data_IF_656240368754
#
_entry.id   IF_656240368754
#
_cell.length_a   1.000
_cell.length_b   1.000
_cell.length_c   1.000
_cell.angle_alpha   90.00
_cell.angle_beta   90.00
_cell.angle_gamma   90.00
#
_symmetry.space_group_name_H-M   'P 1'
#
loop_
_entity.id
_entity.type
_entity.pdbx_description
1 polymer ?
#
# COMPACT_ATOMS: atom_id res chain seq x y z
N UNK A 1 -35.12 -73.34 -25.12
CA UNK A 1 -34.78 -74.33 -26.56
C UNK A 1 -32.94 -74.11 -26.20
N UNK A 2 -32.58 -75.81 -26.36
CA UNK A 2 -31.18 -75.95 -26.33
C UNK A 2 -30.55 -75.87 -27.51
N UNK A 3 -29.22 -75.81 -27.45
CA UNK A 3 -28.08 -76.78 -28.42
C UNK A 3 -27.26 -75.50 -28.35
N UNK A 4 -25.92 -75.65 -27.23
CA UNK A 4 -24.69 -76.55 -28.26
C UNK A 4 -24.23 -76.92 -29.77
N UNK A 5 -23.22 -76.55 -29.46
CA UNK A 5 -22.36 -78.37 -30.03
C UNK A 5 -20.72 -77.47 -29.79
N UNK A 6 -19.57 -78.73 -29.78
CA UNK A 6 -18.42 -79.41 -29.23
C UNK A 6 -17.14 -79.02 -29.65
N UNK A 7 -15.86 -78.89 -29.21
CA UNK A 7 -14.97 -78.77 -29.72
C UNK A 7 -14.05 -79.42 -30.84
N UNK A 8 -13.14 -79.81 -31.27
CA UNK A 8 -11.78 -80.52 -30.62
C UNK A 8 -10.58 -79.87 -30.19
N UNK A 9 -9.52 -80.87 -30.12
CA UNK A 9 -8.38 -80.40 -29.49
C UNK A 9 -7.01 -81.18 -29.52
N UNK A 10 -6.09 -80.54 -29.86
CA UNK A 10 -4.55 -81.20 -30.27
C UNK A 10 -3.63 -79.85 -30.00
N UNK A 11 -2.22 -80.30 -29.15
CA UNK A 11 -2.03 -81.35 -28.41
C UNK A 11 -0.40 -80.92 -28.27
N UNK A 12 0.23 -81.57 -27.45
CA UNK A 12 2.29 -81.44 -27.05
C UNK A 12 2.87 -80.15 -26.99
N UNK A 13 3.78 -80.35 -26.21
CA UNK A 13 4.38 -81.10 -24.79
C UNK A 13 6.03 -80.50 -24.79
N UNK A 14 6.40 -79.94 -23.27
CA UNK A 14 8.13 -80.03 -23.04
C UNK A 14 8.66 -79.43 -23.58
N UNK A 15 10.05 -78.83 -23.37
CA UNK A 15 10.80 -79.07 -21.54
C UNK A 15 11.54 -77.75 -21.56
N UNK A 16 12.04 -77.36 -20.27
CA UNK A 16 12.66 -78.00 -19.79
C UNK A 16 13.55 -76.86 -18.42
N UNK A 17 14.50 -77.09 -17.33
CA UNK A 17 15.55 -76.84 -17.05
C UNK A 17 15.54 -75.24 -15.41
N UNK A 18 15.62 -76.41 -14.63
CA UNK A 18 15.98 -75.09 -13.44
C UNK A 18 17.61 -75.63 -13.30
N UNK A 19 18.33 -75.66 -11.57
CA UNK A 19 17.74 -74.28 -10.95
C UNK A 19 19.50 -73.45 -10.43
N UNK A 20 20.18 -73.43 -9.28
CA UNK A 20 19.05 -72.60 -8.09
C UNK A 20 20.47 -71.49 -7.62
N UNK A 21 20.03 -70.54 -6.85
CA UNK A 21 21.01 -70.56 -5.43
C UNK A 21 21.31 -68.65 -5.35
N UNK A 22 21.03 -68.79 -3.75
CA UNK A 22 21.15 -67.36 -3.19
C UNK A 22 20.88 -65.68 -2.90
N UNK A 23 20.15 -65.79 -1.77
CA UNK A 23 20.58 -65.38 -0.09
C UNK A 23 20.10 -64.90 0.77
N UNK A 24 19.97 -64.48 1.80
CA UNK A 24 19.07 -63.57 2.62
C UNK A 24 20.29 -62.07 3.36
N UNK A 25 19.67 -61.60 3.16
CA UNK A 25 20.26 -60.04 4.16
C UNK A 25 19.29 -59.04 4.36
N UNK A 26 18.09 -58.57 5.50
CA UNK A 26 19.05 -57.79 6.16
C UNK A 26 19.11 -56.76 6.26
N UNK A 27 18.60 -56.11 7.80
CA UNK A 27 17.61 -54.61 7.59
C UNK A 27 18.70 -53.60 7.52
N UNK A 28 18.32 -52.55 7.34
CA UNK A 28 18.33 -50.90 7.62
C UNK A 28 17.84 -50.20 7.25
N UNK A 29 17.20 -49.47 8.54
CA UNK A 29 17.14 -48.19 8.71
C UNK A 29 16.18 -47.05 8.22
N UNK A 30 14.77 -47.59 9.07
CA UNK A 30 14.29 -46.24 9.17
C UNK A 30 14.70 -44.62 9.09
N UNK A 31 15.40 -43.90 8.28
CA UNK A 31 15.87 -42.70 8.52
C UNK A 31 14.77 -41.96 8.84
N UNK A 32 14.38 -41.50 9.93
CA UNK A 32 13.74 -40.03 9.86
C UNK A 32 13.82 -39.26 9.65
N UNK A 33 13.80 -38.79 8.13
CA UNK A 33 13.50 -37.24 7.22
C UNK A 33 13.36 -36.38 9.00
N UNK A 34 14.06 -35.77 9.63
CA UNK A 34 14.12 -34.96 11.02
C UNK A 34 13.97 -33.80 9.46
N UNK A 35 12.76 -33.10 9.61
CA UNK A 35 12.41 -31.64 8.79
C UNK A 35 13.30 -31.04 9.40
N UNK A 36 14.70 -30.68 8.32
CA UNK A 36 15.22 -29.35 8.69
C UNK A 36 14.08 -28.55 9.81
N UNK A 37 14.41 -28.14 11.01
CA UNK A 37 13.96 -27.04 11.05
C UNK A 37 14.26 -25.69 10.62
N UNK A 38 13.71 -25.03 10.15
CA UNK A 38 13.64 -23.77 9.70
C UNK A 38 14.25 -23.17 11.13
N UNK A 39 15.52 -22.84 10.99
CA UNK A 39 16.16 -21.89 11.53
C UNK A 39 15.58 -20.55 11.61
N UNK A 40 14.84 -20.59 12.49
CA UNK A 40 14.13 -19.06 12.90
C UNK A 40 15.70 -18.06 12.74
N UNK A 41 15.83 -17.24 11.63
CA UNK A 41 16.91 -16.68 12.10
C UNK A 41 16.90 -15.44 13.41
N UNK A 42 17.76 -16.36 14.34
CA UNK A 42 17.70 -15.40 15.37
C UNK A 42 18.57 -14.09 15.02
N UNK A 43 17.83 -13.28 15.06
CA UNK A 43 18.67 -12.12 15.34
C UNK A 43 17.00 -11.05 15.14
N UNK A 44 16.25 -11.09 16.24
CA UNK A 44 15.45 -9.99 16.97
C UNK A 44 16.52 -9.04 17.08
N UNK A 45 17.03 -8.44 16.35
CA UNK A 45 17.78 -6.54 16.94
C UNK A 45 16.48 -6.42 17.79
N UNK A 46 16.70 -5.90 18.95
CA UNK A 46 15.91 -4.73 19.75
C UNK A 46 15.93 -3.77 18.92
N UNK A 47 14.55 -3.45 18.45
CA UNK A 47 14.58 -1.97 17.66
C UNK A 47 14.38 -1.38 18.87
N UNK A 48 14.45 0.00 18.58
CA UNK A 48 13.96 1.21 19.28
C UNK A 48 12.89 1.37 19.00
N UNK A 49 11.79 1.66 19.51
CA UNK A 49 10.71 3.06 18.84
C UNK A 49 10.38 3.75 19.26
N UNK A 50 10.66 4.89 18.58
CA UNK A 50 10.74 6.23 19.18
C UNK A 50 9.54 7.24 17.90
N UNK A 51 8.67 7.81 19.03
CA UNK A 51 8.05 8.85 17.73
C UNK A 51 8.44 9.99 16.99
N UNK A 52 8.21 9.84 15.78
CA UNK A 52 8.84 11.23 14.63
C UNK A 52 8.32 12.57 15.16
N UNK A 53 9.29 12.76 15.18
CA UNK A 53 9.34 14.81 16.01
C UNK A 53 7.90 15.73 15.37
N UNK A 54 8.19 15.67 14.21
CA UNK A 54 7.01 16.49 13.47
C UNK A 54 6.09 15.75 13.32
N UNK A 55 5.77 14.25 12.91
CA UNK A 55 4.67 13.66 12.52
C UNK A 55 3.67 12.94 13.21
N UNK A 56 2.83 12.98 14.07
CA UNK A 56 1.98 12.71 15.09
C UNK A 56 1.41 11.20 14.09
N UNK A 57 1.46 9.86 14.73
CA UNK A 57 1.82 8.52 14.45
C UNK A 57 2.36 8.00 13.61
N UNK A 58 3.54 8.72 12.92
CA UNK A 58 4.53 8.27 12.66
C UNK A 58 5.77 7.97 13.70
N UNK A 59 6.28 6.86 13.24
CA UNK A 59 7.64 6.79 14.45
C UNK A 59 8.35 5.83 14.17
N UNK A 60 9.86 5.87 14.01
CA UNK A 60 10.98 5.55 13.79
C UNK A 60 11.66 4.49 14.16
N UNK A 61 12.30 3.46 13.88
CA UNK A 61 12.77 2.26 14.58
C UNK A 61 13.97 2.79 14.28
N UNK A 62 14.64 3.01 15.54
CA UNK A 62 16.38 2.78 15.52
C UNK A 62 17.20 1.36 15.92
N UNK A 63 17.67 1.00 14.88
CA UNK A 63 18.26 -0.19 14.61
C UNK A 63 19.66 0.11 14.19
N UNK A 64 19.93 -1.05 13.31
CA UNK A 64 21.23 -1.02 12.15
C UNK A 64 21.13 0.06 11.35
N UNK A 65 19.86 0.12 10.60
CA UNK A 65 19.49 1.11 10.06
C UNK A 65 18.32 1.75 10.51
N UNK A 66 17.96 3.12 9.93
CA UNK A 66 16.07 3.30 11.40
C UNK A 66 15.65 3.42 10.22
N UNK A 67 14.11 2.79 10.61
CA UNK A 67 13.17 2.66 9.90
C UNK A 67 11.87 3.52 9.78
N UNK A 68 11.31 3.95 9.19
CA UNK A 68 10.12 4.51 9.05
C UNK A 68 8.76 3.51 9.30
N UNK A 69 7.83 4.04 10.67
CA UNK A 69 6.87 2.81 11.37
C UNK A 69 5.72 3.73 11.65
N UNK A 70 4.95 3.06 10.99
CA UNK A 70 3.09 3.22 11.70
C UNK A 70 2.34 2.26 12.86
N UNK A 71 1.82 2.80 13.64
CA UNK A 71 1.42 1.61 14.80
C UNK A 71 0.07 0.85 13.83
N UNK A 72 0.07 -0.57 13.67
CA UNK A 72 -0.92 -1.16 13.28
C UNK A 72 -2.38 -0.99 13.92
N UNK A 73 -3.20 -0.42 12.81
CA UNK A 73 -4.77 -0.93 13.09
C UNK A 73 -5.05 -2.09 13.19
N UNK A 74 -4.86 -2.53 12.59
CA UNK A 74 -5.06 -4.45 12.57
C UNK A 74 -4.12 -5.35 13.11
N UNK A 75 -3.71 -5.88 14.70
CA UNK A 75 -2.38 -6.33 14.33
C UNK A 75 -2.67 -7.78 14.09
N UNK A 76 -1.45 -8.51 13.80
CA UNK A 76 -1.92 -9.86 12.98
C UNK A 76 -1.61 -10.06 11.61
N UNK A 77 -1.81 -9.09 11.10
CA UNK A 77 -2.36 -8.67 9.36
C UNK A 77 -1.08 -7.52 8.88
N UNK A 78 -0.53 -8.39 7.71
CA UNK A 78 0.07 -7.83 6.66
C UNK A 78 -0.63 -7.21 5.52
N UNK A 79 -0.23 -6.37 4.98
CA UNK A 79 -1.21 -6.02 3.82
C UNK A 79 -0.23 -6.50 2.45
N UNK A 80 1.34 -6.36 2.51
CA UNK A 80 1.92 -6.60 1.39
C UNK A 80 3.00 -7.26 1.69
N UNK A 81 2.86 -7.75 2.63
CA UNK A 81 3.97 -8.83 3.40
C UNK A 81 4.95 -7.50 4.22
N UNK A 82 5.09 -6.88 4.20
CA UNK A 82 5.52 -5.68 4.97
C UNK A 82 6.11 -6.26 6.38
N UNK A 83 7.58 -5.69 6.88
CA UNK A 83 7.92 -6.33 8.14
C UNK A 83 7.25 -5.64 8.90
N UNK A 84 7.05 -6.22 10.04
CA UNK A 84 6.15 -5.62 11.50
C UNK A 84 7.29 -5.87 12.61
N UNK A 85 6.97 -5.26 13.63
CA UNK A 85 7.95 -4.89 15.13
C UNK A 85 6.90 -5.24 16.13
N UNK A 86 6.84 -5.97 16.94
CA UNK A 86 6.03 -6.19 18.29
C UNK A 86 6.78 -5.63 19.22
N UNK A 87 6.33 -4.27 19.92
CA UNK A 87 6.91 -4.16 21.27
C UNK A 87 5.84 -4.10 22.35
N UNK A 88 6.19 -4.94 23.65
CA UNK A 88 5.51 -4.95 24.75
C UNK A 88 5.71 -3.16 25.44
N UNK A 89 4.71 -2.40 25.45
CA UNK A 89 4.53 -1.21 26.23
C UNK A 89 3.36 -1.35 27.42
N UNK A 90 3.67 -1.36 28.40
CA UNK A 90 3.35 -1.42 29.58
C UNK A 90 1.80 -2.86 29.78
N UNK A 91 2.56 -3.78 29.39
CA UNK A 91 2.15 -4.77 29.63
C UNK A 91 0.85 -5.34 28.30
N UNK A 92 0.82 -4.11 27.36
CA UNK A 92 0.00 -4.19 25.71
C UNK A 92 0.90 -4.41 24.97
N UNK A 93 0.73 -5.65 23.99
CA UNK A 93 1.55 -6.09 23.26
C UNK A 93 0.86 -5.10 21.54
N UNK A 94 1.98 -3.90 21.18
CA UNK A 94 1.81 -3.22 20.15
C UNK A 94 2.34 -3.28 18.69
N UNK A 95 1.88 -3.14 17.69
CA UNK A 95 2.34 -4.05 16.72
C UNK A 95 2.44 -2.99 15.77
N UNK A 96 3.83 -2.83 15.27
CA UNK A 96 4.27 -1.23 14.37
C UNK A 96 4.43 -2.21 13.15
N UNK A 97 4.32 -2.03 11.82
CA UNK A 97 4.24 -1.81 10.66
C UNK A 97 5.82 -1.01 10.00
N UNK A 98 6.75 -1.76 9.19
CA UNK A 98 7.37 -1.16 8.78
C UNK A 98 6.84 -0.44 7.40
N UNK A 99 7.02 0.91 6.79
CA UNK A 99 6.49 1.83 5.85
C UNK A 99 8.05 2.03 4.99
N UNK A 100 7.50 1.31 4.11
CA UNK A 100 8.54 0.99 3.13
C UNK A 100 8.41 2.22 1.95
N UNK A 101 9.66 3.17 2.39
CA UNK A 101 9.95 4.70 1.82
C UNK A 101 10.29 4.57 0.27
N UNK A 102 10.53 3.05 -0.26
CA UNK A 102 10.98 3.30 -2.07
C UNK A 102 9.08 2.94 -2.83
N UNK A 103 8.36 2.54 -1.66
CA UNK A 103 7.03 2.09 -2.12
C UNK A 103 5.89 3.12 -2.30
N UNK A 104 6.31 4.09 -1.14
CA UNK A 104 5.15 5.14 -0.38
C UNK A 104 5.64 6.33 -0.85
N UNK A 105 5.08 7.37 -1.60
CA UNK A 105 5.57 9.01 -2.19
C UNK A 105 5.32 9.45 -0.82
N UNK A 106 4.30 9.30 -0.01
CA UNK A 106 4.40 9.68 0.97
C UNK A 106 5.36 9.72 2.14
N UNK A 107 5.86 8.32 2.11
CA UNK A 107 7.17 8.21 2.97
C UNK A 107 8.15 8.51 2.54
N UNK A 108 8.25 8.49 1.33
CA UNK A 108 9.53 9.40 0.62
C UNK A 108 9.64 10.87 1.27
N UNK A 109 8.47 11.68 1.30
CA UNK A 109 8.58 12.75 1.74
C UNK A 109 9.12 13.49 2.72
N UNK A 110 7.60 12.46 3.53
CA UNK A 110 8.35 12.14 5.15
C UNK A 110 10.31 12.28 5.09
N UNK A 111 10.63 11.64 4.75
CA UNK A 111 12.08 11.15 5.11
C UNK A 111 12.95 11.91 4.44
N UNK A 112 12.52 13.00 2.99
CA UNK A 112 13.18 13.90 1.76
C UNK A 112 13.17 15.20 2.67
N UNK A 113 12.20 14.93 3.99
CA UNK A 113 12.13 16.00 5.06
C UNK A 113 11.23 17.06 4.69
N UNK A 114 10.44 17.02 4.46
CA UNK A 114 8.86 17.79 4.20
C UNK A 114 8.42 18.30 5.70
N UNK A 115 7.89 19.53 5.84
CA UNK A 115 7.89 20.21 6.48
C UNK A 115 6.04 19.43 7.42
N UNK A 116 5.17 19.67 6.72
CA UNK A 116 4.19 18.69 7.05
C UNK A 116 3.37 17.77 6.15
N UNK A 117 2.34 17.14 6.56
CA UNK A 117 1.83 16.21 5.34
C UNK A 117 -0.02 16.50 5.38
N UNK A 118 -0.48 17.64 6.82
CA UNK A 118 -1.45 17.83 7.24
C UNK A 118 -2.46 16.42 7.27
N UNK A 119 -1.90 15.46 7.96
CA UNK A 119 -2.44 13.55 7.83
C UNK A 119 -1.53 13.85 9.83
N UNK A 120 -2.85 13.56 10.89
CA UNK A 120 -2.76 13.39 11.75
C UNK A 120 -3.56 12.14 12.40
N UNK A 121 -3.31 12.21 13.66
CA UNK A 121 -4.56 11.38 14.25
C UNK A 121 -6.13 12.20 14.53
N UNK A 122 -6.64 11.38 14.25
CA UNK A 122 -8.40 11.88 14.01
C UNK A 122 -8.52 12.69 13.07
N UNK A 123 -7.97 12.77 11.43
CA UNK A 123 -7.86 13.86 10.44
C UNK A 123 -8.52 12.70 9.61
N UNK A 124 -9.98 13.56 9.24
CA UNK A 124 -10.43 12.86 7.92
C UNK A 124 -9.30 13.40 6.65
N UNK A 125 -8.74 12.14 5.48
CA UNK A 125 -8.27 12.13 4.28
C UNK A 125 -9.11 11.83 3.14
N UNK A 126 -9.30 12.67 2.26
CA UNK A 126 -9.39 12.35 0.93
C UNK A 126 -8.01 11.61 -0.04
N UNK A 127 -7.80 9.91 0.02
CA UNK A 127 -6.60 10.12 -0.84
C UNK A 127 -7.38 9.61 -2.20
N UNK A 128 -6.97 9.82 -3.11
CA UNK A 128 -6.88 10.37 -4.48
C UNK A 128 -5.77 9.30 -5.66
N UNK A 129 -6.42 8.36 -5.92
CA UNK A 129 -5.48 7.22 -6.59
C UNK A 129 -4.91 6.11 -5.77
N UNK A 130 -6.02 5.39 -4.59
CA UNK A 130 -6.07 4.83 -3.97
C UNK A 130 -5.38 3.26 -4.37
N UNK A 131 -4.92 2.87 -5.52
CA UNK A 131 -4.39 1.58 -6.06
C UNK A 131 -4.40 0.41 -5.13
N UNK A 132 -3.78 -0.95 -4.96
CA UNK A 132 -4.38 -1.77 -3.79
C UNK A 132 -4.01 -1.32 -2.52
N UNK A 133 -4.02 -0.33 -2.20
CA UNK A 133 -4.52 0.51 -1.05
C UNK A 133 -3.25 -0.07 -0.36
N UNK A 134 -1.54 0.09 -0.53
CA UNK A 134 0.07 0.19 0.54
C UNK A 134 -0.20 1.06 1.18
N UNK A 135 -0.45 2.25 0.29
CA UNK A 135 -0.24 3.25 1.23
C UNK A 135 -1.14 3.77 2.03
N UNK A 136 -2.29 3.96 1.39
CA UNK A 136 -3.63 4.38 2.27
C UNK A 136 -3.56 3.45 3.71
N UNK A 137 -3.04 2.03 3.65
CA UNK A 137 -3.03 1.18 5.02
C UNK A 137 -2.46 2.07 6.20
N UNK A 138 -0.98 2.38 5.62
CA UNK A 138 -0.34 3.46 6.40
C UNK A 138 -0.98 4.94 6.80
N UNK A 139 -1.48 5.35 6.07
CA UNK A 139 -2.47 6.27 6.16
C UNK A 139 -3.82 6.51 7.28
N UNK A 140 -4.39 5.13 6.91
CA UNK A 140 -5.51 4.69 8.10
C UNK A 140 -4.65 4.31 9.30
N UNK A 141 -3.73 3.94 9.58
CA UNK A 141 -2.57 3.39 10.63
C UNK A 141 -2.11 4.69 11.20
N UNK A 142 -2.30 5.96 10.37
CA UNK A 142 -1.59 7.63 11.10
C UNK A 142 -2.99 8.17 12.13
N UNK A 143 -4.26 8.23 11.41
CA UNK A 143 -5.08 8.65 11.29
C UNK A 143 -6.02 8.03 12.27
N UNK A 144 -5.78 6.76 12.99
CA UNK A 144 -6.07 6.14 13.70
C UNK A 144 -7.53 5.67 13.87
N UNK A 145 -8.19 5.33 14.68
CA UNK A 145 -9.42 5.08 14.85
C UNK A 145 -10.63 6.39 14.81
N UNK A 146 -9.88 7.87 15.13
CA UNK A 146 -10.85 8.48 15.44
C UNK A 146 -11.31 9.24 13.60
N UNK A 147 -10.09 8.98 13.34
CA UNK A 147 -10.51 9.80 11.98
C UNK A 147 -10.90 8.34 10.85
N UNK A 148 -10.86 9.25 9.37
CA UNK A 148 -11.34 8.25 8.20
C UNK A 148 -10.54 8.94 7.02
N UNK A 149 -10.32 7.92 6.12
CA UNK A 149 -9.64 7.86 5.32
C UNK A 149 -11.01 7.72 3.90
N UNK A 150 -10.55 8.35 3.04
CA UNK A 150 -11.65 8.09 1.86
C UNK A 150 -10.73 7.77 0.77
N UNK A 151 -11.05 6.23 0.61
CA UNK A 151 -9.99 5.96 -0.67
C UNK A 151 -10.50 6.04 -2.13
N UNK A 152 -10.46 6.47 -3.09
CA UNK A 152 -10.95 6.69 -4.67
C UNK A 152 -9.73 6.20 -5.25
N UNK A 153 -9.98 4.90 -5.61
CA UNK A 153 -9.48 4.11 -7.35
C UNK A 153 -10.55 3.81 -7.93
N UNK A 154 -10.03 4.12 -9.52
CA UNK A 154 -11.10 4.11 -10.67
C UNK A 154 -10.83 2.37 -11.06
N UNK A 155 -9.46 1.88 -11.13
CA UNK A 155 -8.90 0.26 -11.33
C UNK A 155 -10.37 -0.49 -10.42
N UNK A 156 -10.81 -1.45 -10.99
CA UNK A 156 -11.96 -2.56 -10.48
C UNK A 156 -11.20 -3.43 -10.21
N UNK A 157 -10.05 -3.85 -10.57
CA UNK A 157 -9.01 -4.70 -10.06
C UNK A 157 -8.52 -4.36 -8.68
N UNK A 158 -7.71 -3.22 -8.62
CA UNK A 158 -7.38 -2.92 -7.90
C UNK A 158 -7.84 -2.09 -6.86
N UNK A 159 -9.44 -1.87 -6.81
CA UNK A 159 -10.14 -1.55 -5.91
C UNK A 159 -11.23 -2.82 -5.53
N UNK A 160 -10.75 -4.32 -6.08
CA UNK A 160 -10.74 -5.60 -5.13
C UNK A 160 -10.03 -5.79 -3.97
N UNK A 161 -9.22 -5.44 -3.98
CA UNK A 161 -7.54 -5.41 -3.15
C UNK A 161 -8.01 -4.27 -1.97
N UNK A 162 -8.12 -3.23 -2.61
CA UNK A 162 -8.59 -1.85 -1.65
C UNK A 162 -10.06 -2.34 -0.87
N UNK A 163 -10.77 -2.99 -0.97
CA UNK A 163 -12.12 -3.07 -0.44
C UNK A 163 -11.72 -4.66 0.42
N UNK A 164 -10.88 -5.52 -0.12
CA UNK A 164 -10.58 -6.60 0.69
C UNK A 164 -9.82 -6.00 2.24
N UNK A 165 -8.47 -5.23 2.18
CA UNK A 165 -7.95 -4.39 3.03
C UNK A 165 -8.61 -3.84 3.53
N UNK A 166 -9.38 -2.84 3.01
CA UNK A 166 -10.67 -1.97 4.15
C UNK A 166 -11.90 -3.17 5.09
N UNK A 167 -11.64 -4.31 4.74
CA UNK A 167 -12.39 -4.94 5.79
C UNK A 167 -11.99 -5.25 6.52
N UNK A 168 -10.74 -4.95 6.94
CA UNK A 168 -10.33 -5.14 8.06
C UNK A 168 -9.33 -4.01 8.76
N UNK A 169 -10.17 -2.75 8.03
CA UNK A 169 -9.52 -1.46 8.86
C UNK A 169 -11.00 -1.01 8.49
N UNK A 170 -11.57 -0.18 9.56
CA UNK A 170 -12.85 -0.35 9.82
C UNK A 170 -13.05 1.44 9.24
N UNK A 171 -11.55 2.14 9.52
CA UNK A 171 -11.43 3.24 9.17
C UNK A 171 -10.95 4.08 7.50
N UNK A 172 -11.58 3.00 7.01
CA UNK A 172 -11.48 2.84 5.46
C UNK A 172 -12.79 2.93 4.50
N UNK A 173 -12.89 3.84 3.94
CA UNK A 173 -13.89 3.85 3.00
C UNK A 173 -13.38 3.63 1.46
N UNK A 174 -13.63 2.65 1.07
CA UNK A 174 -13.16 2.51 -0.46
C UNK A 174 -14.33 2.66 -1.59
N UNK A 175 -13.92 3.80 -2.22
CA UNK A 175 -14.98 4.27 -3.37
C UNK A 175 -14.05 3.75 -4.87
N UNK A 176 -14.81 3.24 -5.02
CA UNK A 176 -14.93 2.59 -6.70
C UNK A 176 -15.19 3.55 -7.74
N UNK A 177 -14.05 4.78 -8.23
CA UNK A 177 -15.27 5.73 -8.96
C UNK A 177 -13.50 6.38 -10.10
N UNK A 178 -14.04 7.08 -10.98
CA UNK A 178 -12.85 7.91 -11.39
C UNK A 178 -13.08 9.30 -10.94
N UNK A 179 -11.87 9.99 -10.24
CA UNK A 179 -12.05 10.75 -9.28
C UNK A 179 -12.05 12.47 -9.94
N UNK A 180 -11.72 12.20 -11.60
CA UNK A 180 -12.40 13.35 -12.51
C UNK A 180 -13.51 13.89 -12.40
N UNK A 181 -14.72 13.10 -11.21
CA UNK A 181 -16.23 13.18 -11.68
C UNK A 181 -16.29 13.24 -9.71
N UNK A 182 -16.04 14.01 -9.42
CA UNK A 182 -16.45 14.34 -7.91
C UNK A 182 -18.02 14.23 -7.82
N UNK A 183 -18.49 14.89 -8.31
CA UNK A 183 -20.33 14.62 -8.04
C UNK A 183 -20.62 13.29 -7.90
N UNK A 184 -20.03 12.30 -8.90
CA UNK A 184 -20.37 10.75 -8.74
C UNK A 184 -20.71 9.97 -7.12
N UNK A 185 -19.49 10.55 -6.59
CA UNK A 185 -19.46 10.05 -4.62
C UNK A 185 -19.46 11.42 -4.07
N UNK A 186 -20.08 12.36 -4.61
CA UNK A 186 -20.30 13.40 -3.54
C UNK A 186 -20.85 12.78 -2.05
N UNK A 187 -22.32 12.15 -2.48
CA UNK A 187 -22.87 11.72 -1.05
C UNK A 187 -22.34 10.21 -0.18
N UNK A 188 -20.68 10.44 -0.44
CA UNK A 188 -20.13 8.89 0.31
C UNK A 188 -19.23 9.85 1.03
N UNK A 189 -18.41 11.01 0.79
CA UNK A 189 -17.32 11.74 0.74
C UNK A 189 -17.79 13.16 1.55
N UNK A 190 -17.55 13.34 3.28
CA UNK A 190 -18.06 14.65 3.71
C UNK A 190 -17.40 15.68 3.74
N UNK A 191 -16.69 16.92 4.09
CA UNK A 191 -16.22 17.80 4.39
C UNK A 191 -14.97 16.68 5.04
N UNK A 192 -13.69 17.19 4.39
CA UNK A 192 -11.93 16.60 4.92
C UNK A 192 -11.15 17.22 5.03
N UNK A 193 -10.61 17.02 5.92
CA UNK A 193 -9.32 18.07 6.60
C UNK A 193 -8.13 18.03 5.57
N UNK A 194 -7.80 16.84 4.68
CA UNK A 194 -6.68 17.26 3.73
C UNK A 194 -7.06 16.02 2.62
N UNK A 195 -6.26 16.63 1.53
CA UNK A 195 -6.20 15.68 0.02
C UNK A 195 -5.00 15.11 0.24
N UNK A 196 -4.69 13.78 -0.53
CA UNK A 196 -3.22 13.41 -0.83
C UNK A 196 -3.85 12.94 -2.32
N UNK A 197 -3.29 13.24 -3.08
CA UNK A 197 -3.14 12.42 -4.22
C UNK A 197 -1.76 11.99 -5.23
N UNK A 198 -1.78 10.77 -5.33
CA UNK A 198 -1.09 9.54 -6.11
C UNK A 198 -1.59 9.62 -7.10
N UNK A 199 -2.22 10.20 -7.99
CA UNK A 199 -2.86 9.92 -9.44
C UNK A 199 -1.71 10.52 -10.34
N UNK A 200 -1.81 9.33 -11.32
CA UNK A 200 -0.51 9.73 -12.15
C UNK A 200 -0.87 10.14 -13.59
N UNK A 201 -1.31 10.87 -13.55
CA UNK A 201 -2.20 11.53 -14.84
C UNK A 201 -1.77 13.04 -15.31
N UNK A 202 -1.78 12.92 -17.09
CA UNK A 202 -1.75 14.29 -17.17
C UNK A 202 -2.46 15.61 -17.09
N UNK A 203 -3.34 15.64 -16.00
CA UNK A 203 -4.83 16.30 -15.39
C UNK A 203 -4.38 16.01 -14.46
N UNK A 204 -3.64 15.86 -13.71
CA UNK A 204 -3.43 15.63 -11.93
C UNK A 204 -4.06 16.91 -11.62
N UNK A 205 -3.31 18.17 -11.58
CA UNK A 205 -3.88 19.44 -10.85
C UNK A 205 -5.44 19.57 -10.73
N UNK A 206 -5.88 19.46 -11.86
CA UNK A 206 -7.22 19.53 -12.52
C UNK A 206 -8.27 18.71 -11.51
N UNK A 207 -7.93 17.46 -11.45
CA UNK A 207 -8.57 16.34 -10.69
C UNK A 207 -8.87 17.00 -9.32
N UNK A 208 -7.21 17.52 -8.60
CA UNK A 208 -7.27 17.57 -7.31
C UNK A 208 -8.21 19.01 -7.31
N UNK A 209 -7.80 19.85 -7.86
CA UNK A 209 -8.97 21.77 -7.52
C UNK A 209 -10.07 20.88 -7.54
N UNK A 210 -10.62 20.30 -9.00
CA UNK A 210 -12.49 19.99 -8.53
C UNK A 210 -12.51 19.19 -6.81
N UNK A 211 -11.40 18.27 -6.93
CA UNK A 211 -12.09 17.41 -5.22
C UNK A 211 -12.02 18.52 -4.33
N UNK A 212 -10.84 19.67 -4.48
CA UNK A 212 -10.92 20.32 -3.19
C UNK A 212 -11.95 20.77 -3.47
N UNK A 213 -12.21 21.80 -4.16
CA UNK A 213 -13.59 22.80 -4.23
C UNK A 213 -14.85 21.79 -3.60
N UNK A 214 -15.00 20.64 -4.04
CA UNK A 214 -16.32 19.73 -3.37
C UNK A 214 -15.98 19.08 -1.74
N UNK A 215 -15.03 18.24 -1.39
CA UNK A 215 -14.45 17.61 -0.31
C UNK A 215 -13.72 18.71 0.57
N UNK A 216 -12.72 19.62 0.77
CA UNK A 216 -11.68 20.11 1.00
C UNK A 216 -12.37 21.71 2.03
N UNK A 217 -12.04 21.36 3.35
CA UNK A 217 -12.38 22.80 4.24
C UNK A 217 -11.48 23.47 4.11
N UNK A 218 -12.11 25.09 3.90
CA UNK A 218 -10.91 26.34 4.35
C UNK A 218 -10.02 26.15 4.97
N UNK A 219 -8.51 26.03 4.32
CA UNK A 219 -7.38 26.12 4.97
C UNK A 219 -6.71 24.39 5.46
N UNK A 220 -7.61 23.82 4.63
CA UNK A 220 -7.70 22.42 4.10
C UNK A 220 -5.98 21.98 3.80
N UNK A 221 -5.11 20.94 4.22
CA UNK A 221 -3.92 20.40 3.27
C UNK A 221 -4.85 19.47 1.81
N UNK A 222 -3.74 20.16 1.24
CA UNK A 222 -2.96 19.64 -0.20
C UNK A 222 -1.89 19.13 -0.12
N UNK A 223 -2.06 17.95 -0.34
CA UNK A 223 -0.40 17.25 -0.74
C UNK A 223 -0.78 16.29 -2.16
N UNK A 224 0.58 17.01 -3.12
CA UNK A 224 0.44 16.16 -4.38
C UNK A 224 1.58 15.57 -5.02
N UNK A 225 1.47 14.15 -5.17
CA UNK A 225 2.60 13.72 -5.37
C UNK A 225 3.00 13.52 -7.17
N UNK A 226 3.95 14.57 -7.92
CA UNK A 226 3.99 14.82 -9.10
C UNK A 226 4.90 14.17 -9.66
N UNK A 227 4.58 13.15 -10.43
CA UNK A 227 5.60 12.65 -11.48
C UNK A 227 5.68 13.06 -13.03
N UNK A 228 7.24 14.10 -13.06
CA UNK A 228 7.40 14.92 -14.46
C UNK A 228 7.10 13.78 -15.76
N UNK A 229 7.60 12.70 -15.41
CA UNK A 229 7.52 11.93 -16.48
C UNK A 229 6.05 11.64 -17.04
N UNK A 230 5.18 11.49 -16.16
CA UNK A 230 3.63 11.28 -16.55
C UNK A 230 2.75 12.66 -16.99
N UNK A 231 3.25 13.70 -16.74
CA UNK A 231 2.90 15.11 -17.09
C UNK A 231 3.50 14.97 -18.57
N UNK A 232 4.48 15.33 -18.40
CA UNK A 232 5.10 15.76 -20.16
C UNK A 232 6.75 15.19 -20.06
N UNK A 233 6.89 14.07 -21.25
CA UNK A 233 8.29 13.65 -20.98
C UNK A 233 9.10 14.20 -21.79
N UNK A 234 8.76 15.32 -22.68
CA UNK A 234 9.40 15.91 -23.49
C UNK A 234 10.01 17.21 -22.67
N UNK A 235 9.48 17.61 -21.63
CA UNK A 235 10.20 18.76 -20.91
C UNK A 235 11.05 18.57 -19.93
N UNK A 236 11.73 19.20 -19.39
CA UNK A 236 12.68 18.92 -17.92
C UNK A 236 11.65 19.18 -17.33
N UNK A 237 11.79 18.11 -15.65
CA UNK A 237 11.29 17.88 -14.88
C UNK A 237 10.83 19.32 -13.70
N UNK A 238 12.07 19.84 -13.95
CA UNK A 238 11.98 21.46 -13.22
C UNK A 238 10.72 22.39 -13.99
N UNK A 239 10.39 23.02 -15.21
CA UNK A 239 9.59 23.54 -15.74
C UNK A 239 8.14 23.03 -15.55
N UNK A 240 8.26 21.53 -15.47
CA UNK A 240 6.72 20.87 -15.57
C UNK A 240 6.00 20.88 -13.64
N UNK A 241 6.83 21.07 -13.21
CA UNK A 241 7.34 21.26 -11.42
C UNK A 241 6.46 22.56 -11.49
N UNK A 242 7.33 23.59 -11.42
CA UNK A 242 7.10 25.12 -12.16
C UNK A 242 5.71 25.24 -12.56
N UNK A 243 5.02 24.58 -14.03
CA UNK A 243 4.02 25.23 -14.30
C UNK A 243 2.44 24.35 -14.06
N UNK A 244 2.89 22.90 -13.26
CA UNK A 244 1.82 22.55 -11.98
C UNK A 244 1.61 23.22 -10.98
N UNK A 245 2.36 23.58 -10.20
CA UNK A 245 2.65 25.11 -8.92
C UNK A 245 1.66 26.41 -9.45
N UNK A 246 1.59 26.61 -10.39
CA UNK A 246 1.04 27.56 -11.40
C UNK A 246 -0.46 27.22 -11.17
N UNK A 247 -0.70 26.15 -11.55
CA UNK A 247 -2.11 25.57 -11.85
C UNK A 247 -2.69 25.85 -10.69
N UNK A 248 -1.60 25.22 -9.61
CA UNK A 248 -2.15 25.05 -8.43
C UNK A 248 -3.25 26.26 -7.91
N UNK A 249 -1.86 27.16 -7.92
CA UNK A 249 -2.37 28.60 -8.13
C UNK A 249 -3.35 29.23 -8.45
N UNK A 250 -3.78 29.06 -9.33
CA UNK A 250 -4.91 29.61 -10.10
C UNK A 250 -5.67 29.18 -9.72
N UNK A 251 -6.10 27.25 -8.97
CA UNK A 251 -7.27 26.43 -8.80
C UNK A 251 -7.28 26.91 -7.11
N UNK A 252 -7.07 28.02 -6.57
CA UNK A 252 -6.79 28.14 -5.25
C UNK A 252 -6.28 27.67 -4.21
N UNK A 253 -5.09 26.88 -4.55
CA UNK A 253 -4.39 26.13 -3.56
C UNK A 253 -3.51 26.91 -3.91
N UNK A 254 -2.63 27.23 -2.58
CA UNK A 254 -1.73 28.24 -2.16
C UNK A 254 -0.28 27.14 -1.71
N UNK A 255 0.38 26.94 -2.84
CA UNK A 255 1.67 25.86 -2.48
C UNK A 255 2.69 26.60 -1.39
N UNK A 256 2.64 25.59 -0.23
CA UNK A 256 3.82 26.14 0.79
C UNK A 256 5.24 25.68 0.36
N UNK A 257 5.16 24.37 -0.08
CA UNK A 257 6.56 23.77 0.36
C UNK A 257 6.44 22.55 -0.76
N UNK A 258 7.78 22.59 -1.34
CA UNK A 258 7.73 21.45 -2.89
C UNK A 258 9.09 20.63 -2.44
N UNK A 259 8.71 19.27 -2.10
CA UNK A 259 10.37 18.71 -1.64
C UNK A 259 10.82 17.44 -3.12
N UNK A 260 11.72 17.67 -3.40
CA UNK A 260 12.02 16.02 -4.42
C UNK A 260 11.94 15.24 -3.52
N UNK A 261 11.84 13.87 -4.64
CA UNK A 261 12.02 12.62 -3.71
C UNK A 261 13.17 11.86 -3.85
N UNK A 262 14.07 12.36 -4.34
CA UNK A 262 15.53 12.18 -4.53
C UNK A 262 15.80 11.53 -3.60
N UNK A 263 16.52 10.46 -3.27
CA UNK A 263 16.87 9.17 -4.08
C UNK A 263 15.97 8.26 -4.33
N UNK A 264 14.58 8.52 -3.81
CA UNK A 264 13.72 7.33 -4.09
C UNK A 264 13.23 6.97 -5.36
N UNK A 265 12.88 7.86 -5.31
CA UNK A 265 12.19 8.39 -6.86
C UNK A 265 12.63 9.28 -8.01
N UNK A 266 12.67 8.98 -8.52
CA UNK A 266 13.59 9.48 -9.93
C UNK A 266 12.57 11.00 -10.40
N UNK A 267 12.79 11.75 -10.72
CA UNK A 267 11.81 13.27 -11.34
C UNK A 267 10.29 12.79 -10.81
N UNK A 268 10.47 13.25 -9.76
CA UNK A 268 8.96 13.17 -8.88
C UNK A 268 9.43 14.19 -7.48
N UNK A 269 8.15 14.85 -7.32
CA UNK A 269 8.09 15.95 -5.99
C UNK A 269 7.27 15.64 -5.65
N UNK A 270 6.97 16.18 -4.36
CA UNK A 270 5.82 16.36 -3.54
C UNK A 270 5.60 18.13 -3.23
N UNK A 271 4.46 18.22 -3.51
CA UNK A 271 3.70 19.88 -3.39
C UNK A 271 2.50 19.71 -2.22
N UNK A 272 3.17 20.09 -1.18
CA UNK A 272 2.04 20.52 -0.25
C UNK A 272 1.55 22.00 0.01
N UNK A 273 0.52 22.58 -0.20
CA UNK A 273 -0.32 23.18 -0.03
C UNK A 273 -1.06 23.30 0.93
N UNK A 274 -2.32 24.69 0.96
CA UNK A 274 -3.51 24.99 1.66
C UNK A 274 -4.26 25.16 0.68
N UNK A 275 -5.61 24.50 0.41
CA UNK A 275 -6.32 25.32 0.27
C UNK A 275 -7.18 26.78 0.44
N UNK A 276 -7.77 27.94 -0.47
CA UNK A 276 -8.10 29.27 0.45
C UNK A 276 -9.57 29.16 -0.55
N UNK A 277 -10.59 29.71 0.05
CA UNK A 277 -11.66 29.58 -0.56
C UNK A 277 -11.35 31.42 -1.39
N UNK A 278 -12.00 30.97 -2.46
CA UNK A 278 -11.95 32.55 -2.97
C UNK A 278 -12.64 33.74 -2.61
N UNK A 279 -12.62 34.58 -2.01
CA UNK A 279 -13.09 35.47 -1.34
C UNK A 279 -13.60 35.95 -2.60
N UNK A 280 -15.17 36.08 -2.25
CA UNK A 280 -16.31 37.13 -3.29
C UNK A 280 -16.45 38.19 -2.79
N UNK A 281 -15.19 38.71 -3.85
CA UNK A 281 -14.81 40.18 -3.61
C UNK A 281 -14.14 40.76 -4.82
N UNK A 282 -13.75 39.70 -5.75
CA UNK A 282 -12.93 40.97 -6.75
C UNK A 282 -13.82 39.85 -8.64
N UNK A 283 -14.65 40.30 -8.35
CA UNK A 283 -15.10 40.18 -10.00
C UNK A 283 -14.39 41.91 -10.16
N UNK A 284 -13.35 42.07 -11.20
CA UNK A 284 -13.38 43.26 -12.06
C UNK A 284 -14.44 43.55 -13.27
#
# INVERSE_FOLDING_TARGET
MKRIDKKPNRGKFQKGGRPPRGGKNEGRGRMNNKKKGSVKAGLDKKILVEPHKRFPGVYVGRGKEDLLLTKSLAPGTSVYGERRVSVDVEGEKVEYRVWNVYRSKLAAGIVCGVENIHIGPGSKVLYLGASSGTTVSHVSDIVGKDGMVYAVEVSERSGRDLINMSMKRPNIVPIIEDARHPSRYRMLVPIVDCIFSDVSQPDQTRIVALNAQYFLKEGGGVDVSIKANCVNSSIPAETVFADEVNILRKSNIKPREQVTLEPFEKDHALIVGKFVLAKSGEKK
#
